data_IF_039489562883
#
_entry.id   IF_039489562883
#
_cell.length_a   1.000
_cell.length_b   1.000
_cell.length_c   1.000
_cell.angle_alpha   90.00
_cell.angle_beta   90.00
_cell.angle_gamma   90.00
#
_symmetry.space_group_name_H-M   'P 1'
#
loop_
_entity.id
_entity.type
_entity.pdbx_description
1 polymer ?
#
# COMPACT_ATOMS: atom_id res chain seq x y z
N UNK A 1 -26.70 33.24 7.25
CA UNK A 1 -26.96 32.06 7.79
C UNK A 1 -27.61 31.71 6.46
N UNK A 2 -26.97 30.33 5.46
CA UNK A 2 -27.76 30.26 4.32
C UNK A 2 -27.16 28.76 5.42
N UNK A 3 -28.30 27.51 5.82
CA UNK A 3 -28.62 26.45 5.87
C UNK A 3 -28.91 25.92 4.53
N UNK A 4 -27.83 25.36 3.60
CA UNK A 4 -27.73 24.79 2.64
C UNK A 4 -28.50 23.26 2.93
N UNK A 5 -29.63 23.18 2.34
CA UNK A 5 -30.40 22.14 2.74
C UNK A 5 -30.06 21.51 1.97
N UNK A 6 -29.68 20.12 2.26
CA UNK A 6 -28.54 18.91 1.97
C UNK A 6 -29.95 18.25 1.17
N UNK A 7 -29.85 17.73 -0.29
CA UNK A 7 -30.89 17.39 -1.11
C UNK A 7 -30.84 15.87 -0.64
N UNK A 8 -31.41 15.61 -0.60
CA UNK A 8 -32.06 13.89 -0.78
C UNK A 8 -30.60 12.92 -1.02
N UNK A 9 -30.12 13.11 -2.18
CA UNK A 9 -29.60 12.69 -3.34
C UNK A 9 -28.19 13.05 -2.84
N UNK A 10 -28.04 13.98 -1.97
CA UNK A 10 -26.51 14.70 -1.17
C UNK A 10 -26.59 13.67 0.12
N UNK A 11 -27.07 13.18 1.01
CA UNK A 11 -27.68 12.39 2.26
C UNK A 11 -27.46 11.39 1.68
N UNK A 12 -28.05 11.06 0.78
CA UNK A 12 -27.70 9.76 0.22
C UNK A 12 -26.31 9.32 -0.62
N UNK A 13 -26.15 10.05 -0.78
CA UNK A 13 -24.47 9.71 -0.77
C UNK A 13 -23.52 9.89 0.44
N UNK A 14 -23.51 11.07 0.80
CA UNK A 14 -22.32 10.54 2.50
C UNK A 14 -22.83 9.23 2.58
N UNK A 15 -24.22 8.90 3.30
CA UNK A 15 -24.38 7.70 3.42
C UNK A 15 -23.41 6.32 3.25
N UNK A 16 -23.32 6.51 1.86
CA UNK A 16 -22.60 5.18 1.07
C UNK A 16 -21.63 5.54 1.47
N UNK A 17 -21.04 7.39 1.24
CA UNK A 17 -19.90 7.00 0.83
C UNK A 17 -18.78 6.65 2.65
N UNK A 18 -19.17 6.97 3.45
CA UNK A 18 -19.10 6.96 4.84
C UNK A 18 -19.59 5.12 4.87
N UNK A 19 -20.29 4.17 4.44
CA UNK A 19 -20.27 3.25 4.46
C UNK A 19 -19.38 2.24 3.71
N UNK A 20 -18.47 2.75 2.47
CA UNK A 20 -17.74 2.56 1.82
C UNK A 20 -16.20 2.73 2.47
N UNK A 21 -16.04 3.90 3.48
CA UNK A 21 -14.74 4.18 4.25
C UNK A 21 -14.72 2.79 5.17
N UNK A 22 -15.91 2.27 6.23
CA UNK A 22 -16.22 1.45 6.58
C UNK A 22 -15.02 0.30 6.49
N UNK A 23 -16.08 -0.14 4.86
CA UNK A 23 -15.70 -1.42 3.77
C UNK A 23 -13.43 -1.23 3.81
N UNK A 24 -13.42 -0.06 3.32
CA UNK A 24 -12.17 0.09 2.87
C UNK A 24 -11.19 -0.08 4.10
N UNK A 25 -11.37 0.21 4.98
CA UNK A 25 -10.89 0.22 6.40
C UNK A 25 -10.71 -1.46 6.57
N UNK A 26 -11.88 -2.63 6.44
CA UNK A 26 -11.86 -3.61 6.00
C UNK A 26 -10.91 -4.35 5.88
N UNK A 27 -10.43 -3.99 4.32
CA UNK A 27 -9.09 -4.13 3.71
C UNK A 27 -7.75 -4.26 4.61
N UNK A 28 -7.46 -3.65 5.74
CA UNK A 28 -6.56 -3.40 6.01
C UNK A 28 -6.32 -4.75 6.85
N UNK A 29 -5.03 -4.98 7.38
CA UNK A 29 -5.04 -6.69 8.14
C UNK A 29 -5.12 -6.13 10.25
N UNK A 30 -5.83 -6.68 10.59
CA UNK A 30 -6.62 -6.36 12.14
C UNK A 30 -5.24 -5.93 12.63
N UNK A 31 -4.62 -5.98 13.04
CA UNK A 31 -3.43 -5.49 13.74
C UNK A 31 -3.43 -3.46 13.17
N UNK A 32 -3.22 -3.42 11.99
CA UNK A 32 -3.83 -1.99 11.59
C UNK A 32 -5.05 -1.54 12.09
N UNK A 33 -5.97 -1.90 11.72
CA UNK A 33 -7.34 -1.71 11.88
C UNK A 33 -7.26 -1.27 13.60
N UNK A 34 -6.53 -1.78 14.47
CA UNK A 34 -6.63 -1.81 15.75
C UNK A 34 -5.33 -0.50 16.42
N UNK A 35 -4.88 -0.12 15.14
CA UNK A 35 -3.78 0.69 15.09
C UNK A 35 -4.85 1.84 15.14
N UNK A 36 -5.88 2.03 14.56
CA UNK A 36 -6.43 3.37 14.06
C UNK A 36 -6.77 3.89 15.59
N UNK A 37 -7.21 5.37 15.28
CA UNK A 37 -8.24 6.11 15.82
C UNK A 37 -9.87 6.26 16.35
N UNK A 38 -10.43 4.67 16.01
CA UNK A 38 -11.88 4.55 16.07
C UNK A 38 -11.73 3.57 17.62
N UNK A 39 -13.06 3.89 17.66
CA UNK A 39 -13.76 3.29 19.39
C UNK A 39 -13.53 1.61 19.02
N UNK A 40 -13.39 1.28 20.08
CA UNK A 40 -13.28 -0.20 20.37
C UNK A 40 -14.84 -0.85 19.57
N UNK A 41 -16.00 -0.35 19.60
CA UNK A 41 -16.91 -0.93 19.51
C UNK A 41 -17.24 -0.78 17.58
N UNK A 42 -16.58 -0.02 17.19
CA UNK A 42 -16.41 0.42 15.66
C UNK A 42 -15.32 -0.61 15.20
N UNK A 43 -13.98 -0.81 15.81
CA UNK A 43 -13.08 -1.93 15.60
C UNK A 43 -13.23 -3.48 15.15
N UNK A 44 -14.65 -3.63 16.97
CA UNK A 44 -15.17 -5.17 16.60
C UNK A 44 -15.70 -5.08 15.52
N UNK A 45 -16.96 -4.19 14.69
CA UNK A 45 -17.83 -4.20 14.22
C UNK A 45 -17.22 -4.62 12.69
N UNK A 46 -15.63 -3.70 12.18
CA UNK A 46 -15.26 -4.11 11.33
C UNK A 46 -14.12 -5.44 11.55
N UNK A 47 -13.87 -6.08 12.00
CA UNK A 47 -13.52 -7.23 12.46
C UNK A 47 -14.27 -8.51 12.24
N UNK A 48 -15.35 -8.35 12.69
CA UNK A 48 -16.87 -8.92 12.20
C UNK A 48 -17.64 -9.02 10.60
N UNK A 49 -17.44 -7.91 10.24
CA UNK A 49 -17.81 -7.45 9.16
C UNK A 49 -16.29 -8.42 8.11
N UNK A 50 -15.60 -8.24 8.49
CA UNK A 50 -14.52 -9.47 7.70
C UNK A 50 -14.84 -11.08 7.66
N UNK A 51 -15.25 -10.99 8.90
CA UNK A 51 -15.28 -12.79 8.79
C UNK A 51 -16.50 -13.37 8.18
N UNK A 52 -17.53 -12.37 7.99
CA UNK A 52 -18.90 -12.67 7.33
C UNK A 52 -18.86 -13.24 5.80
N UNK A 53 -19.51 -14.48 6.13
CA UNK A 53 -18.88 -15.21 4.66
C UNK A 53 -20.34 -15.30 3.92
N UNK A 54 -21.40 -14.77 4.11
CA UNK A 54 -23.12 -14.99 3.57
C UNK A 54 -22.92 -13.09 3.32
N UNK A 55 -22.67 -13.08 1.60
CA UNK A 55 -23.77 -11.90 1.28
C UNK A 55 -24.63 -10.73 2.35
N UNK A 56 -26.03 -11.49 2.18
CA UNK A 56 -26.58 -10.74 2.65
C UNK A 56 -26.37 -10.27 4.13
N UNK A 57 -25.62 -11.18 4.89
CA UNK A 57 -25.21 -10.94 6.29
C UNK A 57 -24.09 -9.46 6.35
N UNK A 58 -23.59 -9.79 5.42
CA UNK A 58 -22.19 -9.09 4.96
C UNK A 58 -22.66 -7.47 4.83
N UNK A 59 -23.97 -7.44 4.10
CA UNK A 59 -24.38 -6.05 3.64
C UNK A 59 -25.27 -5.80 4.74
N UNK A 60 -25.76 -6.32 5.48
CA UNK A 60 -26.54 -5.84 6.75
C UNK A 60 -25.52 -5.13 7.80
N UNK A 61 -24.33 -6.00 8.17
CA UNK A 61 -23.01 -5.43 8.52
C UNK A 61 -22.58 -4.05 8.45
N UNK A 62 -22.40 -4.08 6.59
CA UNK A 62 -21.36 -3.04 5.88
C UNK A 62 -23.08 -1.45 7.04
N UNK A 63 -24.39 -1.83 6.44
CA UNK A 63 -25.23 -1.15 6.84
C UNK A 63 -24.88 -0.34 8.73
N UNK A 64 -25.20 -1.06 9.19
CA UNK A 64 -24.41 -1.68 11.06
C UNK A 64 -22.95 -0.43 10.88
N UNK A 65 -22.17 -0.51 10.14
CA UNK A 65 -21.07 -0.10 10.47
C UNK A 65 -20.96 1.48 10.00
N UNK A 66 -21.77 1.78 8.64
CA UNK A 66 -22.00 2.83 8.08
C UNK A 66 -23.29 3.75 9.44
N UNK A 67 -23.64 3.16 9.91
CA UNK A 67 -24.40 3.97 11.05
C UNK A 67 -23.71 3.98 12.06
N UNK A 68 -22.80 3.40 12.82
CA UNK A 68 -21.65 3.57 13.77
C UNK A 68 -20.60 4.91 13.05
N UNK A 69 -20.30 4.51 11.90
CA UNK A 69 -19.06 5.66 11.27
C UNK A 69 -19.80 7.33 11.25
N UNK A 70 -20.98 7.53 11.09
CA UNK A 70 -21.94 8.45 10.78
C UNK A 70 -21.80 9.32 12.18
N UNK A 71 -21.88 8.56 13.51
CA UNK A 71 -21.88 9.01 14.47
C UNK A 71 -20.59 9.60 15.22
N UNK A 72 -19.98 9.13 14.21
CA UNK A 72 -18.26 9.23 14.92
C UNK A 72 -17.31 10.27 14.14
N UNK A 73 -16.60 11.27 14.77
CA UNK A 73 -15.41 12.03 14.27
C UNK A 73 -14.62 11.49 13.80
N UNK A 74 -14.71 11.22 11.94
CA UNK A 74 -13.65 10.50 11.04
C UNK A 74 -12.80 11.45 10.89
N UNK A 75 -12.57 12.62 11.66
CA UNK A 75 -10.89 13.12 10.95
C UNK A 75 -9.74 12.45 11.03
N UNK A 76 -9.65 11.81 12.09
CA UNK A 76 -8.19 11.63 12.25
C UNK A 76 -8.16 10.13 11.49
N UNK A 77 -9.04 9.75 11.35
CA UNK A 77 -8.77 8.44 11.22
C UNK A 77 -9.33 8.43 9.71
N UNK A 78 -9.53 9.55 8.91
CA UNK A 78 -9.14 9.80 7.49
C UNK A 78 -8.02 9.96 7.01
N UNK A 79 -7.37 10.96 7.99
CA UNK A 79 -5.97 11.62 7.63
C UNK A 79 -4.97 10.12 7.61
N UNK A 80 -5.21 9.63 9.30
CA UNK A 80 -4.48 7.75 9.17
C UNK A 80 -4.76 6.87 7.69
N UNK A 81 -6.12 6.97 7.12
CA UNK A 81 -6.07 6.06 6.36
C UNK A 81 -5.53 7.07 4.51
N UNK A 82 -5.41 8.24 4.63
CA UNK A 82 -4.97 8.90 3.75
C UNK A 82 -2.96 8.62 4.02
N UNK A 83 -2.58 8.81 5.03
CA UNK A 83 -1.18 8.73 5.32
C UNK A 83 -0.94 6.99 4.82
N UNK A 84 -1.76 6.05 5.42
CA UNK A 84 -1.51 4.87 5.07
C UNK A 84 -1.32 4.57 3.48
N UNK A 85 -2.94 4.86 2.55
CA UNK A 85 -2.97 5.39 1.07
C UNK A 85 -1.58 5.69 0.44
N UNK A 86 -0.83 6.89 1.11
CA UNK A 86 0.13 7.74 0.60
C UNK A 86 1.46 6.06 0.52
N UNK A 87 1.72 6.00 1.68
CA UNK A 87 2.40 5.05 1.77
C UNK A 87 2.85 3.77 0.89
N UNK A 88 1.62 3.39 1.31
CA UNK A 88 1.29 2.06 -0.08
C UNK A 88 1.20 2.45 -1.41
N UNK A 89 1.26 3.92 -2.36
CA UNK A 89 1.71 4.49 -3.27
C UNK A 89 3.26 4.73 -3.37
N UNK A 90 3.68 5.05 -2.44
CA UNK A 90 5.27 4.82 -2.07
C UNK A 90 5.81 3.76 -2.86
N UNK A 91 5.43 2.64 -1.79
CA UNK A 91 5.69 1.41 -1.67
C UNK A 91 6.23 0.40 -3.11
N UNK A 92 4.73 0.96 -3.92
CA UNK A 92 4.39 0.44 -5.41
C UNK A 92 5.17 0.97 -5.77
N UNK A 93 5.39 2.74 -5.96
CA UNK A 93 6.60 3.15 -6.44
C UNK A 93 8.17 2.76 -6.85
N UNK A 94 8.53 2.39 -5.47
CA UNK A 94 9.77 1.71 -5.37
C UNK A 94 9.77 0.65 -6.12
N UNK A 95 8.79 0.10 -6.13
CA UNK A 95 9.04 -1.55 -6.17
C UNK A 95 9.16 -1.36 -8.27
N UNK A 96 8.19 -0.62 -8.72
CA UNK A 96 8.20 -0.29 -10.05
C UNK A 96 9.88 0.23 -10.61
N UNK A 97 10.25 1.18 -9.52
CA UNK A 97 11.90 1.30 -10.05
C UNK A 97 12.44 0.61 -9.67
N UNK A 98 12.49 -0.56 -9.09
CA UNK A 98 13.52 -1.29 -8.63
C UNK A 98 13.81 -2.14 -9.84
N UNK A 99 12.40 -2.71 -10.22
CA UNK A 99 12.55 -3.28 -11.76
C UNK A 99 12.76 -2.85 -12.78
N UNK A 100 12.40 -1.52 -13.01
CA UNK A 100 13.75 -0.57 -13.92
C UNK A 100 15.13 -0.69 -13.79
N UNK A 101 15.49 -0.76 -12.73
CA UNK A 101 16.45 -0.25 -12.25
C UNK A 101 17.72 -1.72 -12.81
N UNK A 102 16.88 -2.84 -12.41
CA UNK A 102 17.53 -4.12 -12.24
C UNK A 102 17.70 -4.30 -13.65
N UNK A 103 16.70 -4.21 -14.67
CA UNK A 103 16.21 -4.35 -15.85
C UNK A 103 17.05 -3.94 -17.41
N UNK A 104 17.53 -2.20 -16.27
CA UNK A 104 18.40 -1.19 -16.69
C UNK A 104 19.88 -2.08 -16.74
N UNK A 105 20.34 -2.31 -15.53
CA UNK A 105 21.87 -2.96 -14.88
C UNK A 105 21.77 -4.19 -15.66
N UNK A 106 20.88 -5.19 -15.67
CA UNK A 106 21.09 -6.32 -16.91
C UNK A 106 21.54 -5.78 -18.26
N UNK A 107 20.27 -4.97 -18.70
CA UNK A 107 20.79 -4.66 -20.17
C UNK A 107 22.52 -3.98 -20.18
N UNK A 108 22.55 -2.94 -19.54
CA UNK A 108 23.51 -1.95 -19.98
C UNK A 108 24.29 -2.20 -18.53
N UNK A 109 25.66 -2.34 -18.70
CA UNK A 109 26.43 -2.27 -17.24
C UNK A 109 27.60 -0.85 -17.17
N UNK A 110 27.22 -0.50 -18.25
CA UNK A 110 27.65 1.48 -17.95
C UNK A 110 27.00 2.23 -17.01
N UNK A 111 25.64 1.65 -17.24
CA UNK A 111 24.67 2.23 -15.81
C UNK A 111 24.74 1.62 -14.26
N UNK A 112 26.02 1.07 -14.44
CA UNK A 112 26.55 0.40 -13.01
C UNK A 112 26.95 1.93 -11.69
N UNK A 113 27.58 3.03 -12.75
CA UNK A 113 28.20 3.97 -11.80
C UNK A 113 27.37 5.25 -11.46
N UNK A 114 25.86 5.26 -12.83
CA UNK A 114 24.51 6.08 -11.64
C UNK A 114 23.95 5.43 -11.00
N UNK A 115 24.09 4.03 -11.02
CA UNK A 115 23.34 3.24 -9.83
C UNK A 115 24.03 3.50 -8.85
N UNK A 116 25.24 3.28 -8.93
CA UNK A 116 26.49 3.67 -7.47
C UNK A 116 26.76 5.24 -7.12
N UNK A 117 25.91 5.83 -7.67
CA UNK A 117 26.29 7.81 -7.99
C UNK A 117 24.97 8.13 -6.95
N UNK A 118 23.48 7.41 -7.63
CA UNK A 118 22.27 7.79 -6.74
C UNK A 118 21.90 6.88 -5.73
N UNK A 119 22.85 6.07 -5.41
CA UNK A 119 21.85 4.77 -3.91
C UNK A 119 23.19 4.31 -3.40
N UNK A 120 24.34 4.77 -3.33
CA UNK A 120 25.25 4.52 -2.26
C UNK A 120 25.50 3.11 -1.96
N UNK A 121 24.86 1.87 -2.87
CA UNK A 121 24.62 0.45 -2.59
C UNK A 121 25.83 -0.27 -2.01
N UNK A 122 26.00 -1.48 -0.85
CA UNK A 122 27.28 -2.21 -1.08
C UNK A 122 27.52 -2.73 -1.67
N UNK A 123 28.63 -2.40 -2.45
CA UNK A 123 29.49 -3.22 -3.40
C UNK A 123 30.03 -4.57 -3.64
N UNK A 124 29.92 -4.66 -2.64
CA UNK A 124 30.43 -6.36 -1.87
C UNK A 124 29.44 -7.56 -3.26
N UNK A 125 29.83 -7.85 -3.67
CA UNK A 125 29.60 -8.89 -4.47
C UNK A 125 27.88 -8.37 -5.49
N UNK A 126 27.78 -7.05 -5.59
CA UNK A 126 26.87 -6.32 -6.45
C UNK A 126 27.40 -6.69 -7.99
N UNK A 127 28.71 -6.46 -8.31
CA UNK A 127 28.88 -6.73 -9.92
C UNK A 127 28.87 -8.39 -9.60
N UNK A 128 29.31 -9.82 -9.11
CA UNK A 128 28.85 -10.71 -9.40
C UNK A 128 27.49 -10.96 -9.43
N UNK A 129 26.93 -10.39 -8.27
CA UNK A 129 24.94 -10.27 -8.66
C UNK A 129 24.50 -9.90 -9.89
N UNK A 130 25.08 -9.06 -10.37
CA UNK A 130 24.70 -8.85 -12.03
C UNK A 130 24.76 -9.51 -12.84
N UNK A 131 26.13 -9.60 -12.76
CA UNK A 131 26.48 -11.04 -14.18
C UNK A 131 25.73 -12.25 -14.21
N UNK A 132 25.72 -12.71 -13.06
CA UNK A 132 24.61 -13.69 -12.88
C UNK A 132 23.58 -13.87 -13.16
N UNK A 133 22.83 -12.33 -12.51
CA UNK A 133 21.21 -12.17 -12.93
C UNK A 133 21.72 -11.99 -14.84
N UNK A 134 22.68 -11.21 -15.09
CA UNK A 134 22.47 -11.04 -16.67
C UNK A 134 22.43 -12.31 -17.64
N UNK A 135 23.34 -13.16 -17.13
CA UNK A 135 23.46 -14.99 -17.60
C UNK A 135 22.27 -15.56 -17.34
N UNK A 136 21.86 -15.59 -16.28
CA UNK A 136 20.31 -15.76 -15.77
C UNK A 136 19.21 -15.82 -16.70
N UNK A 137 19.08 -14.68 -16.98
CA UNK A 137 18.05 -13.42 -18.17
C UNK A 137 18.16 -14.16 -19.31
N UNK A 138 19.57 -14.30 -19.91
CA UNK A 138 20.20 -14.65 -21.25
C UNK A 138 19.53 -16.23 -21.60
N UNK A 139 19.87 -16.69 -20.32
CA UNK A 139 19.33 -18.35 -20.25
C UNK A 139 17.67 -18.58 -20.45
N UNK A 140 17.02 -17.52 -20.49
CA UNK A 140 15.35 -17.24 -19.96
C UNK A 140 14.75 -18.12 -18.63
N UNK A 141 16.03 -17.18 -17.46
CA UNK A 141 15.56 -18.23 -16.54
C UNK A 141 15.79 -16.86 -15.41
N UNK A 142 14.61 -16.30 -15.33
CA UNK A 142 14.63 -15.44 -14.12
C UNK A 142 14.60 -15.93 -12.71
N UNK A 143 15.83 -16.70 -12.23
CA UNK A 143 15.83 -17.62 -11.66
C UNK A 143 16.51 -16.94 -10.12
N UNK A 144 17.73 -17.13 -9.51
CA UNK A 144 17.91 -17.07 -8.07
C UNK A 144 18.36 -15.35 -8.13
N UNK A 145 19.52 -15.14 -9.16
CA UNK A 145 20.03 -14.11 -8.97
C UNK A 145 19.22 -13.08 -9.26
N UNK A 146 17.86 -13.03 -10.42
CA UNK A 146 17.67 -12.24 -10.97
C UNK A 146 16.35 -11.45 -10.01
N UNK A 147 16.03 -12.31 -8.92
CA UNK A 147 15.14 -12.42 -8.02
C UNK A 147 16.03 -11.09 -6.51
N UNK A 148 17.06 -11.88 -6.25
CA UNK A 148 18.28 -11.29 -5.70
C UNK A 148 18.86 -9.80 -6.26
N UNK A 149 19.07 -9.46 -7.12
CA UNK A 149 18.86 -8.04 -7.74
C UNK A 149 18.24 -7.19 -7.23
N UNK A 150 16.75 -7.94 -7.78
CA UNK A 150 15.50 -7.01 -7.11
C UNK A 150 15.52 -6.52 -5.96
N UNK A 151 15.89 -7.65 -4.88
CA UNK A 151 15.69 -7.48 -3.26
C UNK A 151 16.65 -5.78 -2.97
N UNK A 152 18.15 -6.23 -3.77
CA UNK A 152 19.17 -5.06 -2.95
C UNK A 152 18.75 -3.97 -3.53
N UNK A 153 18.04 -3.94 -5.25
CA UNK A 153 18.02 -2.92 -5.42
C UNK A 153 16.85 -1.84 -4.72
N UNK A 154 15.98 -2.73 -4.81
CA UNK A 154 14.32 -2.34 -3.96
C UNK A 154 14.44 -1.64 -2.57
N UNK A 155 16.10 -2.44 -1.87
CA UNK A 155 16.43 -1.80 -0.29
C UNK A 155 16.80 -1.00 -0.26
N UNK A 156 17.96 -0.69 -1.94
CA UNK A 156 18.91 0.59 -1.73
C UNK A 156 17.52 1.79 -2.17
N UNK A 157 16.93 1.26 -3.13
CA UNK A 157 15.42 2.60 -3.13
C UNK A 157 15.00 2.85 -1.86
N UNK A 158 14.74 1.82 -1.18
CA UNK A 158 13.89 2.59 0.46
C UNK A 158 14.88 3.20 1.17
N UNK A 159 15.85 2.77 1.47
CA UNK A 159 16.69 3.41 2.35
C UNK A 159 17.31 4.76 1.93
N UNK A 160 17.36 5.05 0.34
CA UNK A 160 16.93 6.46 0.35
C UNK A 160 16.12 7.62 0.13
N UNK A 161 15.24 6.55 -0.44
CA UNK A 161 13.97 7.43 -0.57
C UNK A 161 12.28 7.29 0.76
N UNK A 162 12.66 6.68 2.24
CA UNK A 162 12.30 6.62 3.15
C UNK A 162 12.77 7.16 4.16
N UNK A 163 14.43 7.93 3.78
CA UNK A 163 14.46 8.78 4.75
C UNK A 163 14.42 10.53 4.74
N UNK A 164 13.72 10.51 5.62
CA UNK A 164 12.96 11.73 5.86
C UNK A 164 14.04 12.91 5.56
#
# INVERSE_FOLDING_TARGET
MEDSIKSKTQLKKEADDIQQFGIEISNLPNHKIKELSLSDEIIEAIIFYKEIKKNSAKRRQAQFLGKLLRDFDLANVTQEMDTLKAFSRLQVKFEHEAELWRDKLINDQSVLNEYINEFQPDLTNLNQTINAARKEFQSDKKSKNYRNLYRIILADIKKIRSAP
#
